data_IF_848828050135
#
_entry.id   IF_848828050135
#
_cell.length_a   1.000
_cell.length_b   1.000
_cell.length_c   1.000
_cell.angle_alpha   90.00
_cell.angle_beta   90.00
_cell.angle_gamma   90.00
#
_symmetry.space_group_name_H-M   'P 1'
#
loop_
_entity.id
_entity.type
_entity.pdbx_description
1 polymer ?
#
# COMPACT_ATOMS: atom_id res chain seq x y z
N UNK A 1 11.00 9.43 -18.98
CA UNK A 1 9.24 9.17 -18.54
C UNK A 1 9.41 9.56 -17.24
N UNK A 2 8.33 10.38 -17.24
CA UNK A 2 7.57 11.15 -15.49
C UNK A 2 7.37 9.74 -14.87
N UNK A 3 7.79 10.15 -13.25
CA UNK A 3 7.19 9.13 -12.37
C UNK A 3 5.72 8.96 -12.19
N UNK A 4 5.30 7.67 -12.44
CA UNK A 4 3.37 7.44 -12.46
C UNK A 4 2.86 7.76 -10.88
N UNK A 5 4.01 7.22 -9.57
CA UNK A 5 3.68 7.72 -8.36
C UNK A 5 4.68 8.47 -7.81
N UNK A 6 3.73 8.97 -6.23
CA UNK A 6 2.31 8.67 -6.34
C UNK A 6 1.29 9.71 -6.64
N UNK A 7 0.31 8.91 -6.94
CA UNK A 7 -1.11 9.72 -7.40
C UNK A 7 -1.69 10.39 -6.21
N UNK A 8 -2.38 11.30 -6.24
CA UNK A 8 -3.28 11.80 -5.56
C UNK A 8 -4.21 11.22 -4.69
N UNK A 9 -4.61 11.59 -3.90
CA UNK A 9 -5.36 10.56 -2.51
C UNK A 9 -6.46 11.23 -2.60
N UNK A 10 -7.67 9.68 -3.53
CA UNK A 10 -9.14 9.97 -3.69
C UNK A 10 -10.11 9.92 -2.30
N UNK A 11 -10.91 10.76 -1.98
CA UNK A 11 -11.67 10.20 -0.31
C UNK A 11 -11.84 9.11 0.03
N UNK A 12 -12.37 8.47 -1.02
CA UNK A 12 -12.46 6.72 -0.91
C UNK A 12 -12.30 6.10 -2.27
N UNK A 13 -11.29 4.96 -2.16
CA UNK A 13 -10.43 4.31 -2.68
C UNK A 13 -11.20 2.84 -2.90
N UNK A 14 -11.77 2.72 -3.45
CA UNK A 14 -12.53 0.86 -3.25
C UNK A 14 -11.44 0.09 -4.37
N UNK A 15 -10.41 0.25 -4.38
CA UNK A 15 -9.15 -0.42 -5.05
C UNK A 15 -8.05 -0.57 -3.84
N UNK A 16 -7.83 0.10 -2.97
CA UNK A 16 -6.84 -0.02 -1.77
C UNK A 16 -8.22 -0.67 -0.52
N UNK A 17 -7.51 -1.92 -0.77
CA UNK A 17 -8.60 -2.85 0.14
C UNK A 17 -6.96 -3.38 1.38
N UNK A 18 -7.62 -4.40 2.34
CA UNK A 18 -6.78 -5.19 3.09
C UNK A 18 -6.49 -6.44 2.32
N UNK A 19 -7.16 -7.09 0.99
CA UNK A 19 -7.07 -7.68 -0.11
C UNK A 19 -5.65 -7.97 -0.63
N UNK A 20 -5.87 -6.24 -0.84
CA UNK A 20 -4.21 -5.81 -1.89
C UNK A 20 -3.27 -5.66 -1.35
N UNK A 21 -3.23 -6.09 -0.10
CA UNK A 21 -1.91 -6.10 1.36
C UNK A 21 -1.94 -7.68 1.07
N UNK A 22 -2.67 -8.73 1.62
CA UNK A 22 -2.42 -9.72 1.25
C UNK A 22 -1.98 -10.71 -0.09
N UNK A 23 -2.83 -9.58 -1.51
CA UNK A 23 -1.99 -10.03 -2.67
C UNK A 23 -1.01 -9.19 -2.88
N UNK A 24 -0.06 -9.07 -2.46
CA UNK A 24 1.40 -8.67 -2.75
C UNK A 24 1.90 -9.39 -1.16
N UNK A 25 1.69 -9.88 -0.52
CA UNK A 25 2.42 -10.37 0.52
C UNK A 25 2.83 -11.95 -0.05
N UNK A 26 1.19 -12.43 -0.99
CA UNK A 26 1.46 -13.99 -2.01
C UNK A 26 2.62 -13.48 -2.86
N UNK A 27 2.69 -12.08 -3.38
CA UNK A 27 3.90 -12.05 -4.52
C UNK A 27 5.29 -11.92 -4.03
N UNK A 28 5.24 -12.18 -2.63
CA UNK A 28 6.66 -11.65 -2.09
C UNK A 28 6.70 -12.80 -1.64
N UNK A 29 5.88 -13.77 -1.00
CA UNK A 29 6.01 -15.31 -0.84
C UNK A 29 6.38 -15.77 -2.02
N UNK A 30 5.75 -15.77 -3.06
CA UNK A 30 6.37 -15.93 -4.50
C UNK A 30 7.86 -15.99 -5.16
N UNK A 31 7.91 -15.22 -4.37
CA UNK A 31 9.67 -14.68 -4.58
C UNK A 31 10.83 -15.08 -3.39
N UNK A 32 10.39 -15.87 -2.79
CA UNK A 32 11.09 -16.17 -1.54
C UNK A 32 11.76 -15.43 -0.82
N UNK A 33 10.54 -14.35 -0.40
CA UNK A 33 10.51 -13.75 1.00
C UNK A 33 9.61 -14.89 1.99
N UNK A 34 9.82 -14.49 2.96
CA UNK A 34 9.16 -14.86 4.40
C UNK A 34 7.42 -14.46 4.04
N UNK A 35 6.72 -15.61 4.14
CA UNK A 35 5.58 -15.22 4.12
C UNK A 35 4.58 -14.97 5.06
N UNK A 36 3.97 -13.58 4.76
CA UNK A 36 2.87 -12.86 5.57
C UNK A 36 1.66 -13.32 5.62
N UNK A 37 1.24 -14.04 5.14
CA UNK A 37 -0.14 -14.77 4.73
C UNK A 37 -0.65 -16.10 5.67
N UNK A 38 0.50 -16.90 5.51
CA UNK A 38 0.89 -17.61 6.62
C UNK A 38 0.58 -17.76 8.04
N UNK A 39 -0.08 -18.72 9.19
CA UNK A 39 -0.28 -18.33 10.32
C UNK A 39 1.62 -18.13 11.24
N UNK A 40 1.89 -17.05 11.90
CA UNK A 40 2.98 -16.96 12.95
C UNK A 40 2.95 -16.11 13.48
N UNK A 41 3.61 -16.05 14.60
CA UNK A 41 3.54 -14.82 15.76
C UNK A 41 4.08 -13.79 15.06
N UNK A 42 3.10 -12.70 14.92
CA UNK A 42 3.60 -11.53 14.77
C UNK A 42 3.02 -10.93 12.95
N UNK A 43 2.33 -11.95 12.58
CA UNK A 43 1.76 -12.19 10.57
C UNK A 43 0.90 -10.80 10.56
N UNK A 44 -0.07 -10.62 11.64
CA UNK A 44 -0.36 -9.09 11.48
C UNK A 44 -0.35 -8.03 11.64
N UNK A 45 1.14 -8.07 12.40
CA UNK A 45 1.72 -6.54 12.30
C UNK A 45 2.92 -6.55 11.34
N UNK A 46 3.29 -7.64 10.27
CA UNK A 46 4.07 -7.00 8.98
C UNK A 46 2.94 -7.25 7.86
N UNK A 47 1.93 -7.71 7.97
CA UNK A 47 0.88 -7.04 7.30
C UNK A 47 0.48 -5.50 7.19
N UNK A 48 0.11 -4.94 7.89
CA UNK A 48 -0.47 -3.67 8.80
C UNK A 48 1.07 -2.83 7.91
N UNK A 49 2.26 -3.22 8.75
CA UNK A 49 3.14 -2.39 8.17
C UNK A 49 3.10 -2.78 6.75
N UNK A 50 3.21 -3.93 5.85
CA UNK A 50 3.12 -3.84 4.30
C UNK A 50 2.13 -2.96 3.70
N UNK A 51 0.78 -3.12 4.33
CA UNK A 51 -0.12 -1.96 4.28
C UNK A 51 -0.01 -0.38 4.24
N UNK A 52 0.67 -0.10 5.23
CA UNK A 52 1.31 1.26 5.18
C UNK A 52 2.41 1.48 4.11
N UNK A 53 3.27 0.70 4.15
CA UNK A 53 4.51 0.96 2.81
C UNK A 53 3.36 1.45 1.40
N UNK A 54 2.81 0.10 1.09
CA UNK A 54 1.77 0.05 0.15
C UNK A 54 0.97 1.38 0.15
N UNK A 55 0.42 2.24 1.03
CA UNK A 55 -0.64 3.48 0.98
C UNK A 55 0.69 4.61 1.00
N UNK A 56 1.77 4.45 1.21
CA UNK A 56 2.87 5.50 1.05
C UNK A 56 3.43 5.66 0.11
N UNK A 57 3.56 4.66 -0.96
CA UNK A 57 3.73 4.45 -2.37
C UNK A 57 2.73 4.73 -3.14
N UNK A 58 1.73 3.98 -3.15
CA UNK A 58 0.56 4.57 -3.93
C UNK A 58 0.24 5.75 -3.78
N UNK A 59 -0.37 6.68 -2.98
CA UNK A 59 -0.68 7.64 -2.61
C UNK A 59 0.20 9.15 -2.19
N UNK A 60 0.26 10.28 -2.44
CA UNK A 60 0.75 11.41 -2.14
C UNK A 60 -0.08 12.59 -1.40
N UNK A 61 0.41 13.01 -0.43
CA UNK A 61 -0.02 14.02 -0.10
C UNK A 61 -0.31 15.21 -0.93
N UNK A 62 -1.45 15.03 -1.74
CA UNK A 62 -1.85 16.33 -2.53
C UNK A 62 -2.16 17.22 -1.79
N UNK A 63 -1.83 18.09 -1.10
CA UNK A 63 -1.84 19.78 -0.59
C UNK A 63 -1.96 20.11 -2.32
N UNK A 64 -3.30 20.19 -2.62
CA UNK A 64 -3.26 21.42 -3.62
C UNK A 64 -3.38 22.60 -3.08
N UNK A 65 -2.15 22.98 -3.30
CA UNK A 65 -1.06 24.20 -3.77
C UNK A 65 -2.19 25.50 -4.30
N UNK A 66 -3.14 25.75 -4.27
CA UNK A 66 -3.38 26.80 -5.00
C UNK A 66 -5.00 27.11 -5.82
N UNK A 67 -5.81 27.44 -4.63
CA UNK A 67 -6.88 28.35 -4.86
C UNK A 67 -7.98 28.73 -3.89
N UNK A 68 -7.49 30.30 -3.36
CA UNK A 68 -8.44 31.02 -3.07
C UNK A 68 -7.45 32.66 -2.96
N UNK A 69 -7.92 33.30 -3.62
CA UNK A 69 -7.29 34.71 -4.07
C UNK A 69 -7.70 35.92 -2.74
#
# INVERSE_FOLDING_TARGET
MSRRYPIPRPADDPRFTFGLALDVAQVLAAHGYPSMAEPYDGCGADLVDLQQALFSLIYGTDVSEGHLS
#
